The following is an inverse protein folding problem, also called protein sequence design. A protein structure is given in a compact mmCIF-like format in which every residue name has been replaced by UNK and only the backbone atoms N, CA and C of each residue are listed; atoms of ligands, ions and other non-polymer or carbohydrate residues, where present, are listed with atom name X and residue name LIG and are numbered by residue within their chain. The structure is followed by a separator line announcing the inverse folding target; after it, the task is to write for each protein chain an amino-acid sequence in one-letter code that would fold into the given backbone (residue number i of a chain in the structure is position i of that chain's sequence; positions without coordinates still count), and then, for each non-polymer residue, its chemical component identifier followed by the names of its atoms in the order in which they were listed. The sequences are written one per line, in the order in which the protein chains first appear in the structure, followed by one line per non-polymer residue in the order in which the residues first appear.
data_IF_895880590233
#
_entry.id   IF_895880590233
#
_cell.length_a   1.000
_cell.length_b   1.000
_cell.length_c   1.000
_cell.angle_alpha   90.00
_cell.angle_beta   90.00
_cell.angle_gamma   90.00
#
_symmetry.space_group_name_H-M   'P 1'
#
loop_
_entity.id
_entity.type
_entity.pdbx_description
1 polymer ?
#
# COMPACT_ATOMS: atom_id res chain seq x y z
N UNK A 1 4.70 -9.74 7.87
CA UNK A 1 5.50 -8.90 7.01
C UNK A 1 6.82 -8.86 7.77
N UNK A 2 7.01 -9.94 8.87
CA UNK A 2 8.57 -10.37 9.28
C UNK A 2 9.61 -11.03 8.43
N UNK A 3 9.48 -11.18 7.48
CA UNK A 3 9.95 -12.47 6.41
C UNK A 3 11.12 -11.58 5.83
N UNK A 4 10.44 -10.28 5.46
CA UNK A 4 11.16 -8.86 4.16
C UNK A 4 12.22 -8.44 5.15
N UNK A 5 12.08 -8.04 6.35
CA UNK A 5 12.23 -7.20 7.32
C UNK A 5 14.06 -8.05 7.75
N UNK A 6 13.47 -9.40 7.95
CA UNK A 6 14.84 -10.38 8.27
C UNK A 6 15.45 -10.38 7.09
N UNK A 7 15.14 -10.48 5.92
CA UNK A 7 15.83 -10.68 4.68
C UNK A 7 16.64 -8.93 4.57
N UNK A 8 16.08 -7.75 4.81
CA UNK A 8 16.97 -6.91 4.38
C UNK A 8 18.00 -6.67 5.93
N UNK A 9 17.48 -6.77 7.20
CA UNK A 9 18.58 -6.74 8.25
C UNK A 9 19.71 -7.54 8.53
N UNK A 10 19.44 -8.85 8.32
CA UNK A 10 20.54 -9.51 7.62
C UNK A 10 20.67 -10.63 6.49
N UNK A 11 20.43 -9.76 5.50
CA UNK A 11 20.84 -9.56 4.27
C UNK A 11 22.19 -10.38 3.70
N UNK A 12 23.35 -10.40 4.41
CA UNK A 12 24.52 -10.99 4.22
C UNK A 12 24.35 -12.70 4.70
N UNK A 13 24.06 -12.53 5.84
CA UNK A 13 23.51 -14.12 6.33
C UNK A 13 22.63 -14.96 5.77
N UNK A 14 21.71 -14.16 4.91
CA UNK A 14 20.41 -14.85 4.10
C UNK A 14 21.52 -15.17 3.31
N UNK A 15 22.08 -14.54 2.00
CA UNK A 15 22.84 -14.50 1.02
C UNK A 15 24.11 -16.03 1.21
N UNK A 16 24.50 -15.77 2.16
CA UNK A 16 25.07 -16.91 2.51
C UNK A 16 24.94 -18.08 2.98
N UNK A 17 23.67 -18.64 3.53
CA UNK A 17 22.54 -19.21 3.59
C UNK A 17 22.11 -19.99 2.36
N UNK A 18 21.97 -19.20 1.42
CA UNK A 18 21.26 -19.15 0.37
C UNK A 18 22.22 -19.65 -0.69
N UNK A 19 23.95 -18.99 -0.64
CA UNK A 19 24.47 -19.41 -1.31
C UNK A 19 25.04 -21.09 -0.84
N UNK A 20 25.11 -21.58 0.31
CA UNK A 20 25.35 -22.96 1.24
C UNK A 20 24.16 -23.71 0.15
N UNK A 21 23.02 -23.20 0.10
CA UNK A 21 21.89 -24.19 -0.56
C UNK A 21 21.77 -23.89 -2.33
N UNK A 22 23.07 -23.39 -2.69
CA UNK A 22 23.28 -23.45 -4.13
C UNK A 22 22.19 -22.30 -5.02
N UNK A 23 21.28 -21.78 -4.07
CA UNK A 23 20.25 -20.36 -4.39
C UNK A 23 21.03 -19.87 -5.74
N UNK A 24 20.45 -20.19 -6.58
CA UNK A 24 20.91 -19.42 -7.99
C UNK A 24 20.45 -17.88 -7.73
N UNK A 25 19.27 -17.52 -7.48
CA UNK A 25 18.88 -15.73 -7.66
C UNK A 25 19.13 -15.50 -6.14
N UNK A 26 20.32 -14.83 -6.07
CA UNK A 26 20.90 -13.79 -4.82
C UNK A 26 19.66 -12.48 -5.14
N UNK A 27 19.61 -12.03 -6.23
CA UNK A 27 18.49 -11.14 -6.59
C UNK A 27 17.26 -10.83 -5.98
N UNK A 28 16.62 -12.47 -6.08
CA UNK A 28 15.29 -12.39 -5.67
C UNK A 28 15.08 -12.13 -4.31
N UNK A 29 16.29 -11.92 -3.21
CA UNK A 29 16.32 -11.00 -2.20
C UNK A 29 15.84 -9.60 -2.14
N UNK A 30 16.56 -9.17 -3.20
CA UNK A 30 16.85 -8.02 -3.32
C UNK A 30 14.87 -7.39 -4.14
N UNK A 31 14.26 -8.14 -5.04
CA UNK A 31 13.35 -8.27 -5.75
C UNK A 31 12.23 -8.52 -4.74
N UNK A 32 12.28 -9.13 -3.40
CA UNK A 32 11.60 -9.22 -2.83
C UNK A 32 11.35 -7.89 -1.46
N UNK A 33 12.26 -7.70 -1.14
CA UNK A 33 12.74 -6.40 -0.54
C UNK A 33 11.37 -5.57 -0.96
N UNK A 34 11.73 -5.07 -2.84
CA UNK A 34 11.28 -4.08 -3.71
C UNK A 34 9.91 -4.37 -3.18
N UNK A 35 9.63 -5.58 -3.19
CA UNK A 35 7.98 -5.36 -3.57
C UNK A 35 6.97 -5.67 -2.42
N UNK A 36 8.00 -5.72 -1.32
CA UNK A 36 7.39 -5.41 0.10
C UNK A 36 7.41 -4.15 0.63
N UNK A 37 8.23 -3.33 -0.24
CA UNK A 37 8.40 -2.04 0.18
C UNK A 37 7.18 -1.26 -0.38
N UNK A 38 7.09 -1.24 -1.94
CA UNK A 38 6.01 -0.67 -2.73
C UNK A 38 4.63 -1.32 -2.17
N UNK A 39 4.56 -2.85 -1.75
CA UNK A 39 3.33 -3.08 -0.99
C UNK A 39 2.81 -2.70 0.16
N UNK A 40 3.69 -2.47 0.77
CA UNK A 40 3.83 -1.23 1.84
C UNK A 40 3.73 0.30 1.86
N UNK A 41 4.03 0.81 0.76
CA UNK A 41 3.50 1.68 0.62
C UNK A 41 2.28 2.43 0.00
N UNK A 42 1.55 1.38 -1.19
CA UNK A 42 0.66 1.15 -1.67
C UNK A 42 -0.41 1.05 -0.34
N UNK A 43 -0.14 0.34 0.39
CA UNK A 43 -1.24 -0.18 1.78
C UNK A 43 -1.02 1.22 2.97
N UNK A 44 -0.08 2.12 2.77
CA UNK A 44 0.19 3.37 3.54
C UNK A 44 -0.72 4.39 2.97
N UNK A 45 -0.87 4.67 1.39
CA UNK A 45 -1.33 5.35 0.78
C UNK A 45 -2.98 4.67 0.62
N UNK A 46 -3.51 3.98 0.65
CA UNK A 46 -5.21 2.82 0.91
C UNK A 46 -5.00 3.77 2.02
N UNK A 47 -4.47 3.03 3.09
CA UNK A 47 -4.97 3.88 4.76
C UNK A 47 -5.31 5.10 5.06
N UNK A 48 -4.66 6.18 4.09
CA UNK A 48 -4.08 7.92 4.18
C UNK A 48 -5.11 7.90 3.49
N UNK A 49 -5.61 7.54 2.57
CA UNK A 49 -7.23 8.50 1.51
C UNK A 49 -8.25 7.50 2.21
N UNK A 50 -8.03 6.55 2.97
CA UNK A 50 -9.18 5.94 3.54
C UNK A 50 -9.59 6.69 4.72
N UNK A 51 -8.34 7.32 5.50
CA UNK A 51 -8.45 8.34 6.38
C UNK A 51 -9.23 9.27 5.87
N UNK A 52 -8.86 9.59 5.16
CA UNK A 52 -8.96 11.50 4.31
C UNK A 52 -10.54 11.16 3.70
N UNK A 53 -10.83 10.32 2.78
CA UNK A 53 -12.33 10.20 2.75
C UNK A 53 -12.94 10.18 4.10
N UNK A 54 -13.07 9.44 4.89
CA UNK A 54 -13.76 9.50 6.36
C UNK A 54 -13.39 11.15 7.03
N UNK A 55 -12.49 11.99 6.71
CA UNK A 55 -12.40 13.27 7.15
C UNK A 55 -13.44 14.09 6.41
N UNK A 56 -12.75 13.87 5.38
CA UNK A 56 -14.22 14.91 3.96
C UNK A 56 -15.67 14.37 4.45
N UNK A 57 -15.93 13.12 4.72
CA UNK A 57 -17.25 12.52 5.14
C UNK A 57 -17.97 13.21 6.51
N UNK A 58 -16.94 13.72 7.28
CA UNK A 58 -17.79 14.45 8.42
C UNK A 58 -17.84 15.78 8.35
N UNK A 59 -17.04 16.28 7.26
CA UNK A 59 -16.77 17.98 7.02
C UNK A 59 -18.12 18.05 6.10
N UNK A 60 -18.31 17.21 4.97
CA UNK A 60 -19.30 17.36 4.31
C UNK A 60 -20.75 17.40 5.37
N UNK A 61 -20.83 16.62 6.35
CA UNK A 61 -22.01 16.28 7.30
C UNK A 61 -22.21 17.38 8.01
N UNK A 62 -21.08 18.35 8.22
CA UNK A 62 -21.07 19.45 8.87
C UNK A 62 -21.64 20.62 8.04
N UNK A 63 -20.65 20.75 6.73
CA UNK A 63 -21.09 21.79 5.86
C UNK A 63 -22.84 21.51 4.89
N UNK A 64 -23.06 20.39 5.50
CA UNK A 64 -24.48 20.51 5.25
C UNK A 64 -25.55 20.83 5.91
N UNK A 65 -24.78 20.95 7.67
CA UNK A 65 -25.55 21.28 8.39
C UNK A 65 -25.84 22.78 8.25
N UNK A 66 -24.96 23.08 8.18
CA UNK A 66 -24.31 25.06 8.37
C UNK A 66 -25.29 25.16 6.89
N UNK A 67 -25.96 24.56 6.02
CA UNK A 67 -26.32 25.10 5.25
C UNK A 67 -25.76 25.37 3.69
N UNK A 68 -24.19 25.05 3.77
CA UNK A 68 -23.08 25.35 2.18
C UNK A 68 -23.22 24.08 1.22
N UNK A 69 -24.50 24.29 0.65
CA UNK A 69 -24.44 22.65 -0.60
C UNK A 69 -23.34 23.05 -1.23
N UNK A 70 -22.61 23.90 -1.51
CA UNK A 70 -21.53 23.93 -2.50
C UNK A 70 -20.37 23.24 -2.32
N UNK A 71 -19.96 24.04 -1.46
CA UNK A 71 -18.70 22.75 -0.43
C UNK A 71 -19.19 21.88 -0.52
N UNK A 72 -20.66 21.42 0.18
CA UNK A 72 -20.73 19.88 0.17
C UNK A 72 -20.55 18.85 -1.07
N UNK A 73 -21.21 19.69 -2.20
CA UNK A 73 -21.04 19.11 -3.36
C UNK A 73 -19.63 18.80 -3.76
N UNK A 74 -18.72 20.21 -3.78
CA UNK A 74 -17.33 19.85 -4.34
C UNK A 74 -16.68 18.59 -3.38
N UNK A 75 -17.07 18.61 -1.93
CA UNK A 75 -15.98 17.37 -1.15
C UNK A 75 -17.03 15.75 -1.67
N UNK A 76 -18.32 16.15 -1.79
CA UNK A 76 -18.63 14.71 -2.16
C UNK A 76 -17.76 13.74 -3.35
N UNK A 77 -17.98 15.09 -4.61
CA UNK A 77 -16.77 14.84 -5.50
C UNK A 77 -15.72 14.31 -5.40
N UNK A 78 -14.83 15.03 -4.76
CA UNK A 78 -13.50 14.91 -4.29
C UNK A 78 -13.44 13.47 -3.21
N UNK A 79 -14.58 12.99 -2.47
CA UNK A 79 -14.88 11.84 -1.87
C UNK A 79 -15.20 10.20 -3.00
N UNK A 80 -15.65 10.66 -4.22
CA UNK A 80 -15.81 9.85 -5.15
C UNK A 80 -14.83 9.61 -5.29
N UNK A 81 -13.86 10.28 -6.35
CA UNK A 81 -12.38 10.56 -6.93
C UNK A 81 -11.27 9.41 -5.84
N UNK A 82 -11.52 9.69 -4.77
CA UNK A 82 -10.63 8.89 -3.66
C UNK A 82 -10.85 7.73 -3.41
N UNK A 83 -12.49 7.41 -3.85
CA UNK A 83 -12.86 5.97 -3.63
C UNK A 83 -12.08 5.37 -4.65
N UNK A 84 -12.55 6.01 -5.68
CA UNK A 84 -11.86 5.23 -7.16
C UNK A 84 -10.37 5.27 -7.01
N UNK A 85 -9.81 5.89 -6.91
CA UNK A 85 -8.20 5.79 -6.25
C UNK A 85 -7.69 4.86 -5.46
N UNK A 86 -8.90 4.94 -4.56
CA UNK A 86 -8.56 3.64 -3.16
C UNK A 86 -9.15 2.51 -3.99
N UNK A 87 -9.64 2.11 -4.97
CA UNK A 87 -9.82 0.83 -5.42
C UNK A 87 -8.93 0.48 -6.26
N UNK A 88 -8.08 1.45 -7.29
CA UNK A 88 -7.50 0.91 -7.88
C UNK A 88 -5.83 0.54 -7.20
N UNK A 89 -5.68 1.76 -6.22
CA UNK A 89 -4.38 1.30 -5.10
C UNK A 89 -4.30 0.02 -4.87
N UNK A 90 -5.86 -0.41 -4.38
CA UNK A 90 -6.14 -2.09 -3.37
C UNK A 90 -5.95 -3.00 -4.64
N UNK A 91 -6.67 -3.12 -6.07
CA UNK A 91 -5.67 -3.79 -7.02
C UNK A 91 -5.01 -4.07 -7.26
N UNK A 92 -3.78 -2.69 -6.87
CA UNK A 92 -2.13 -2.81 -6.81
C UNK A 92 -2.10 -3.36 -6.28
N UNK A 93 -2.05 -3.16 -4.76
CA UNK A 93 -1.58 -3.79 -3.62
C UNK A 93 -1.91 -5.42 -3.89
N UNK A 94 -3.15 -5.90 -4.21
CA UNK A 94 -3.12 -7.38 -4.48
C UNK A 94 -2.05 -7.96 -5.39
N UNK A 95 -2.09 -6.91 -6.39
CA UNK A 95 -0.78 -7.19 -8.01
C UNK A 95 0.02 -7.56 -7.09
N UNK A 96 0.69 -6.10 -6.40
CA UNK A 96 2.13 -6.71 -5.80
C UNK A 96 2.06 -7.80 -4.54
N UNK A 97 1.09 -7.76 -3.90
CA UNK A 97 1.01 -9.09 -3.13
C UNK A 97 1.16 -10.17 -3.33
N UNK A 98 0.67 -10.57 -4.90
CA UNK A 98 0.79 -11.58 -5.64
C UNK A 98 2.41 -12.06 -5.87
N UNK A 99 2.63 -11.02 -6.24
CA UNK A 99 3.77 -10.85 -7.46
C UNK A 99 4.99 -11.23 -6.18
N UNK A 100 4.72 -10.47 -4.63
CA UNK A 100 5.99 -11.21 -3.72
C UNK A 100 5.76 -12.41 -3.26
N UNK A 101 4.31 -12.70 -3.07
CA UNK A 101 4.34 -14.63 -2.83
C UNK A 101 4.64 -15.29 -3.98
N UNK A 102 5.17 -15.10 -5.52
CA UNK A 102 5.22 -15.98 -6.53
C UNK A 102 6.87 -15.64 -6.66
N UNK A 103 7.59 -15.03 -5.47
CA UNK A 103 8.96 -14.35 -5.69
C UNK A 103 9.24 -14.90 -4.21
N UNK A 104 8.71 -15.58 -3.17
CA UNK A 104 9.03 -16.30 -1.99
C UNK A 104 8.84 -17.66 -1.76
#
# INVERSE_FOLDING_TARGET
MLQVNFLRDEKERVLEGLKKRQFKNLGLVDEAIAADDERKRIQFELDSQLSEINKISKEIGLLMKEGKKEEAESAKSKTAQYKESSSELKSQLEVKENDLLNIL
#
